data_IF_484646689664
#
_entry.id   IF_484646689664
#
_cell.length_a   1.000
_cell.length_b   1.000
_cell.length_c   1.000
_cell.angle_alpha   90.00
_cell.angle_beta   90.00
_cell.angle_gamma   90.00
#
_symmetry.space_group_name_H-M   'P 1'
#
loop_
_entity.id
_entity.type
_entity.pdbx_description
1 polymer ?
#
# COMPACT_ATOMS: atom_id res chain seq x y z
N UNK A 1 -7.36 15.74 0.20
CA UNK A 1 -6.87 13.90 0.12
C UNK A 1 -6.69 13.81 -1.31
N UNK A 2 -4.74 13.44 -1.35
CA UNK A 2 -4.80 12.67 -2.41
C UNK A 2 -5.53 11.74 -2.86
N UNK A 3 -6.21 11.48 -4.32
CA UNK A 3 -6.64 10.67 -4.60
C UNK A 3 -6.08 9.81 -4.56
N UNK A 4 -5.70 8.14 -4.28
CA UNK A 4 -4.76 7.14 -4.19
C UNK A 4 -4.80 7.11 -5.87
N UNK A 5 -3.71 7.15 -5.92
CA UNK A 5 -3.77 6.61 -7.69
C UNK A 5 -3.12 4.75 -8.00
N UNK A 6 -3.52 4.08 -6.55
CA UNK A 6 -3.65 3.00 -6.46
C UNK A 6 -4.86 2.66 -6.75
N UNK A 7 -4.84 1.57 -8.52
CA UNK A 7 -6.36 0.70 -8.34
C UNK A 7 -6.08 -0.75 -8.05
N UNK A 8 -6.37 -1.45 -7.90
CA UNK A 8 -6.39 -2.94 -8.04
C UNK A 8 -6.31 -3.71 -9.52
N UNK A 9 -7.32 -2.55 -10.43
CA UNK A 9 -7.11 -3.39 -11.82
C UNK A 9 -5.73 -3.25 -12.46
N UNK A 10 -4.78 -2.36 -11.94
CA UNK A 10 -3.90 -2.35 -12.12
C UNK A 10 -2.25 -3.59 -12.11
N UNK A 11 -2.82 -4.25 -11.13
CA UNK A 11 -1.97 -5.01 -10.03
C UNK A 11 -2.39 -6.56 -9.89
N UNK A 12 -4.08 -6.76 -10.74
CA UNK A 12 -4.60 -7.59 -10.71
C UNK A 12 -4.19 -8.13 -11.60
N UNK A 13 -3.19 -9.68 -11.18
CA UNK A 13 -2.94 -10.40 -12.46
C UNK A 13 -4.12 -11.58 -13.26
N UNK A 14 -4.45 -11.64 -14.43
CA UNK A 14 -5.13 -12.76 -14.86
C UNK A 14 -5.64 -14.18 -13.70
N UNK A 15 -6.77 -14.38 -13.65
CA UNK A 15 -6.77 -15.18 -13.02
C UNK A 15 -7.41 -16.61 -13.66
N UNK A 16 -6.69 -17.60 -13.09
CA UNK A 16 -7.95 -18.74 -13.78
C UNK A 16 -8.77 -18.86 -13.22
N UNK A 17 -9.92 -19.30 -13.81
CA UNK A 17 -11.37 -18.90 -13.25
C UNK A 17 -12.00 -20.32 -14.10
N UNK A 18 -13.15 -20.85 -12.88
CA UNK A 18 -13.75 -21.64 -13.22
C UNK A 18 -15.35 -21.27 -13.72
N UNK A 19 -16.03 -21.90 -14.72
CA UNK A 19 -17.52 -21.89 -14.77
C UNK A 19 -18.13 -22.63 -14.36
N UNK A 20 -19.62 -22.46 -14.14
CA UNK A 20 -20.45 -23.08 -13.35
C UNK A 20 -20.40 -24.84 -13.90
N UNK A 21 -20.11 -24.78 -14.91
CA UNK A 21 -20.35 -26.16 -15.78
C UNK A 21 -19.48 -27.16 -15.74
N UNK A 22 -18.07 -26.22 -15.52
CA UNK A 22 -16.92 -27.26 -15.44
C UNK A 22 -16.76 -27.83 -14.66
N UNK A 23 -16.07 -29.18 -14.98
CA UNK A 23 -16.15 -30.49 -13.46
C UNK A 23 -14.47 -29.60 -13.24
N UNK A 24 -14.87 -30.23 -11.67
CA UNK A 24 -13.27 -29.86 -10.98
C UNK A 24 -12.27 -30.36 -11.22
N UNK A 25 -12.05 -31.64 -11.78
CA UNK A 25 -10.88 -32.00 -12.75
C UNK A 25 -10.47 -31.50 -13.51
N UNK A 26 -11.31 -30.72 -14.08
CA UNK A 26 -10.51 -29.84 -15.58
C UNK A 26 -10.12 -28.49 -14.81
N UNK A 27 -11.23 -27.99 -14.06
CA UNK A 27 -10.42 -26.65 -12.76
C UNK A 27 -9.21 -27.18 -12.07
N UNK A 28 -8.95 -28.38 -11.62
CA UNK A 28 -7.70 -28.11 -10.94
C UNK A 28 -6.49 -28.85 -12.03
N UNK A 29 -6.53 -28.97 -13.43
CA UNK A 29 -5.67 -29.17 -14.00
C UNK A 29 -4.87 -27.81 -14.93
N UNK A 30 -5.73 -26.69 -15.05
CA UNK A 30 -5.56 -25.63 -15.36
C UNK A 30 -5.66 -24.74 -13.97
N UNK A 31 -5.86 -24.93 -13.18
CA UNK A 31 -5.15 -24.68 -12.03
C UNK A 31 -3.51 -24.87 -11.85
N UNK A 32 -2.98 -26.04 -11.90
CA UNK A 32 -2.01 -26.84 -12.14
C UNK A 32 -0.51 -26.02 -12.91
N UNK A 33 -1.13 -26.44 -14.13
CA UNK A 33 -0.60 -25.61 -15.57
C UNK A 33 0.06 -24.08 -15.23
N UNK A 34 -1.26 -23.39 -14.69
CA UNK A 34 -1.02 -22.29 -14.54
C UNK A 34 -0.19 -21.84 -13.11
N UNK A 35 -0.02 -22.41 -12.01
CA UNK A 35 0.65 -22.52 -10.72
C UNK A 35 -0.30 -21.26 -10.40
N UNK A 36 -1.24 -21.79 -10.15
CA UNK A 36 -2.74 -21.49 -9.26
C UNK A 36 -2.92 -22.67 -8.40
N UNK A 37 -3.48 -22.29 -6.98
CA UNK A 37 -4.11 -23.17 -6.30
C UNK A 37 -5.39 -22.31 -5.54
N UNK A 38 -6.47 -21.74 -6.56
CA UNK A 38 -7.35 -20.88 -6.28
C UNK A 38 -8.20 -20.43 -7.72
N UNK A 39 -9.65 -20.52 -7.32
CA UNK A 39 -10.35 -19.76 -8.53
C UNK A 39 -11.43 -19.35 -8.31
N UNK A 40 -11.79 -18.15 -8.74
CA UNK A 40 -13.09 -17.61 -9.06
C UNK A 40 -13.84 -18.30 -9.51
N UNK A 41 -15.35 -18.62 -9.32
CA UNK A 41 -15.91 -19.14 -10.10
C UNK A 41 -17.10 -18.29 -10.95
N UNK A 42 -16.98 -17.94 -12.03
CA UNK A 42 -17.45 -17.17 -13.15
C UNK A 42 -17.86 -17.01 -13.59
N UNK A 43 -19.68 -17.00 -13.84
CA UNK A 43 -20.73 -17.04 -14.99
C UNK A 43 -20.89 -16.32 -16.27
N UNK A 44 -20.13 -15.35 -16.33
CA UNK A 44 -19.82 -14.91 -17.38
C UNK A 44 -20.28 -13.29 -17.30
N UNK A 45 -20.58 -13.06 -16.02
CA UNK A 45 -21.25 -11.80 -15.23
C UNK A 45 -20.84 -11.20 -14.19
N UNK A 46 -20.69 -12.27 -13.74
CA UNK A 46 -20.59 -11.61 -11.99
C UNK A 46 -19.45 -13.39 -11.40
N UNK A 47 -18.92 -13.04 -10.08
CA UNK A 47 -18.63 -14.42 -9.50
C UNK A 47 -19.31 -14.39 -8.38
N UNK A 48 -19.41 -16.04 -8.65
CA UNK A 48 -20.69 -16.65 -7.81
C UNK A 48 -19.81 -17.40 -6.68
N UNK A 49 -19.35 -17.75 -6.97
CA UNK A 49 -18.04 -18.59 -5.87
C UNK A 49 -16.48 -18.95 -5.74
N UNK A 50 -16.29 -19.51 -4.93
CA UNK A 50 -14.44 -20.27 -5.30
C UNK A 50 -14.26 -21.18 -5.07
N UNK A 51 -13.44 -21.62 -5.44
CA UNK A 51 -12.81 -22.96 -5.18
C UNK A 51 -11.60 -23.00 -4.94
N UNK A 52 -10.96 -23.69 -3.72
CA UNK A 52 -10.20 -23.43 -2.67
C UNK A 52 -9.43 -24.20 -2.24
N UNK A 53 -8.59 -24.57 -1.13
CA UNK A 53 -7.52 -26.01 -0.96
C UNK A 53 -8.66 -26.48 0.19
N UNK A 54 -9.93 -25.19 0.79
CA UNK A 54 -10.91 -26.03 1.49
C UNK A 54 -11.56 -27.20 0.97
N UNK A 55 -12.05 -26.53 -0.70
CA UNK A 55 -12.67 -27.29 -1.48
C UNK A 55 -12.24 -28.50 -1.81
N UNK A 56 -10.75 -28.84 -2.17
CA UNK A 56 -10.57 -29.72 -2.21
C UNK A 56 -10.33 -31.14 -1.39
N UNK A 57 -10.08 -29.96 0.37
CA UNK A 57 -9.35 -31.22 1.43
C UNK A 57 -10.92 -31.41 1.85
N UNK A 58 -11.80 -30.73 1.41
CA UNK A 58 -13.67 -31.15 2.08
C UNK A 58 -13.95 -32.70 0.55
N UNK A 59 -13.68 -32.35 -0.45
CA UNK A 59 -13.94 -33.13 -2.00
C UNK A 59 -12.73 -34.42 -1.36
N UNK A 60 -12.06 -34.45 -0.98
CA UNK A 60 -11.23 -35.34 -0.52
C UNK A 60 -11.68 -36.33 0.51
N UNK A 61 -11.68 -35.53 2.03
CA UNK A 61 -12.65 -36.03 3.04
C UNK A 61 -13.81 -37.21 2.53
N UNK A 62 -14.69 -36.60 1.55
CA UNK A 62 -15.71 -36.99 0.82
C UNK A 62 -15.83 -38.12 -0.18
N UNK A 63 -14.28 -38.64 0.04
CA UNK A 63 -14.39 -39.39 -1.26
C UNK A 63 -14.73 -39.51 -2.41
N UNK A 64 -15.63 -37.87 -2.63
CA UNK A 64 -15.92 -37.19 -3.99
C UNK A 64 -14.87 -37.35 -5.38
N UNK A 65 -15.23 -38.31 -6.34
CA UNK A 65 -14.16 -37.71 -7.02
C UNK A 65 -14.47 -36.78 -8.32
N UNK A 66 -13.70 -35.61 -8.87
CA UNK A 66 -13.66 -34.59 -8.92
C UNK A 66 -14.23 -34.86 -10.46
N UNK A 67 -13.79 -35.62 -11.15
CA UNK A 67 -14.30 -35.78 -12.38
C UNK A 67 -16.20 -35.91 -12.81
N UNK A 68 -16.72 -36.13 -11.04
CA UNK A 68 -17.98 -36.31 -11.52
C UNK A 68 -18.83 -35.28 -11.08
N UNK A 69 -18.28 -34.13 -10.35
CA UNK A 69 -19.05 -32.70 -10.03
C UNK A 69 -18.37 -31.78 -10.63
N UNK A 70 -19.38 -30.67 -10.82
CA UNK A 70 -19.42 -29.49 -11.40
C UNK A 70 -18.76 -28.23 -10.11
N UNK A 71 -18.07 -27.23 -10.87
CA UNK A 71 -17.58 -26.05 -9.81
C UNK A 71 -19.03 -25.48 -9.35
N UNK A 72 -20.01 -25.61 -9.31
CA UNK A 72 -21.64 -25.11 -9.08
C UNK A 72 -21.69 -25.75 -7.73
N UNK A 73 -21.63 -27.37 -7.89
CA UNK A 73 -22.11 -28.23 -6.78
C UNK A 73 -21.23 -27.89 -5.37
N UNK A 74 -20.01 -27.09 -5.49
CA UNK A 74 -18.96 -27.51 -5.24
C UNK A 74 -18.06 -26.43 -3.97
N UNK A 75 -18.70 -25.35 -4.83
CA UNK A 75 -17.99 -23.91 -4.48
C UNK A 75 -18.30 -23.20 -3.18
N UNK A 76 -17.70 -22.92 -2.95
CA UNK A 76 -17.68 -22.17 -1.94
C UNK A 76 -17.92 -20.45 -2.02
N UNK A 77 -18.98 -19.59 -0.96
CA UNK A 77 -18.63 -18.22 -0.66
C UNK A 77 -17.85 -17.45 -1.81
N UNK A 78 -18.05 -16.69 -2.62
CA UNK A 78 -17.03 -16.02 -3.30
C UNK A 78 -15.49 -15.62 -2.42
N UNK A 79 -14.84 -15.51 -2.75
CA UNK A 79 -13.53 -14.58 -2.21
C UNK A 79 -13.70 -12.96 -2.20
N UNK A 80 -13.46 -12.38 -1.51
CA UNK A 80 -13.80 -10.77 -1.26
C UNK A 80 -13.99 -10.35 -2.53
N UNK A 81 -14.52 -9.53 -3.17
CA UNK A 81 -14.74 -9.22 -4.50
C UNK A 81 -14.36 -7.31 -4.41
N UNK A 82 -13.80 -6.71 -5.27
CA UNK A 82 -13.59 -5.58 -5.32
C UNK A 82 -13.45 -4.76 -6.82
N UNK A 83 -13.71 -3.92 -7.05
CA UNK A 83 -13.92 -3.04 -8.25
C UNK A 83 -12.55 -2.61 -9.01
N UNK A 84 -12.04 -2.64 -10.09
CA UNK A 84 -10.66 -2.45 -10.86
C UNK A 84 -10.57 -0.90 -10.33
N UNK A 85 -11.30 -0.10 -9.78
CA UNK A 85 -10.97 1.42 -9.48
C UNK A 85 -10.53 1.10 -8.25
N UNK A 86 -10.89 0.10 -7.09
CA UNK A 86 -10.47 -0.30 -5.88
C UNK A 86 -9.29 0.23 -4.69
N UNK A 87 -9.24 1.12 -4.10
CA UNK A 87 -8.04 1.20 -3.92
C UNK A 87 -7.46 0.50 -2.90
N UNK A 88 -6.03 0.63 -2.37
CA UNK A 88 -5.05 0.08 -1.35
C UNK A 88 -5.84 -0.99 -0.26
N UNK A 89 -6.37 0.32 0.00
CA UNK A 89 -7.20 -0.34 2.14
C UNK A 89 -8.40 -1.10 1.56
N UNK A 90 -8.89 -1.12 0.76
CA UNK A 90 -9.89 -1.92 0.13
C UNK A 90 -9.36 -3.13 0.05
N UNK A 91 -8.39 -3.49 -0.64
CA UNK A 91 -7.69 -5.09 -1.02
C UNK A 91 -7.07 -5.52 0.03
N UNK A 92 -6.51 -4.40 0.78
CA UNK A 92 -5.85 -4.90 2.09
C UNK A 92 -6.63 -5.64 3.28
N UNK A 93 -8.13 -4.95 3.19
CA UNK A 93 -9.22 -4.96 3.87
C UNK A 93 -9.93 -6.86 3.55
N UNK A 94 -9.77 -6.75 1.93
CA UNK A 94 -10.16 -8.19 1.22
C UNK A 94 -9.14 -9.01 1.81
N UNK A 95 -7.60 -8.86 1.58
CA UNK A 95 -6.75 -9.51 2.26
C UNK A 95 -6.61 -10.25 3.67
N UNK A 96 -7.21 -9.20 4.64
CA UNK A 96 -7.01 -9.84 6.12
C UNK A 96 -8.18 -10.65 6.17
N UNK A 97 -9.16 -10.59 5.40
CA UNK A 97 -10.14 -11.47 5.60
C UNK A 97 -9.90 -13.12 4.92
N UNK A 98 -9.38 -13.73 3.88
CA UNK A 98 -8.98 -13.96 2.49
C UNK A 98 -7.85 -14.18 2.13
N UNK A 99 -7.22 -15.43 1.18
CA UNK A 99 -5.79 -15.81 1.01
C UNK A 99 -5.93 -14.95 -0.72
N UNK A 100 -6.74 -14.25 -1.07
CA UNK A 100 -6.62 -13.30 -2.16
C UNK A 100 -8.18 -12.48 -2.65
N UNK A 101 -8.06 -10.98 -3.32
CA UNK A 101 -8.95 -10.89 -3.60
C UNK A 101 -9.20 -10.77 -5.06
N UNK A 102 -10.38 -10.87 -5.10
CA UNK A 102 -10.80 -11.26 -7.04
C UNK A 102 -11.18 -9.66 -6.73
N UNK A 103 -10.50 -9.28 -8.47
CA UNK A 103 -11.14 -7.85 -9.23
C UNK A 103 -12.05 -8.05 -9.92
N UNK A 104 -13.12 -7.43 -9.92
CA UNK A 104 -14.25 -8.46 -10.87
C UNK A 104 -15.08 -6.93 -11.45
N UNK A 105 -15.46 -6.71 -12.89
CA UNK A 105 -16.50 -6.06 -13.17
C UNK A 105 -17.08 -7.00 -14.00
N UNK A 106 -18.66 -6.27 -14.07
CA UNK A 106 -19.49 -7.04 -14.71
C UNK A 106 -19.06 -6.98 -16.97
N UNK A 107 -19.17 -8.34 -17.06
CA UNK A 107 -18.72 -8.93 -18.41
C UNK A 107 -17.00 -8.70 -18.75
N UNK A 108 -16.53 -8.64 -17.69
CA UNK A 108 -14.99 -9.04 -17.96
C UNK A 108 -14.45 -10.36 -16.89
N UNK A 109 -13.35 -10.77 -17.50
CA UNK A 109 -12.98 -11.71 -16.93
C UNK A 109 -12.06 -11.20 -15.12
N UNK A 110 -12.39 -12.34 -14.69
CA UNK A 110 -11.30 -11.66 -13.18
C UNK A 110 -10.33 -11.91 -13.01
N UNK A 111 -9.87 -10.57 -12.53
CA UNK A 111 -8.34 -10.66 -11.70
C UNK A 111 -8.39 -11.28 -10.72
N UNK A 112 -7.04 -11.56 -9.83
CA UNK A 112 -6.45 -11.73 -8.48
C UNK A 112 -5.71 -11.16 -8.18
N UNK A 113 -5.71 -10.79 -6.59
CA UNK A 113 -4.56 -9.81 -5.76
C UNK A 113 -4.53 -10.91 -4.72
N UNK A 114 -3.30 -11.22 -5.08
CA UNK A 114 -2.76 -12.00 -2.83
C UNK A 114 -1.75 -10.53 -2.66
N UNK A 115 -1.44 -11.67 -1.55
CA UNK A 115 -0.34 -10.64 -0.45
C UNK A 115 1.20 -10.22 -1.38
N UNK A 116 1.18 -11.30 -1.62
CA UNK A 116 3.00 -11.33 -2.69
C UNK A 116 2.51 -10.22 -3.69
N UNK A 117 1.46 -9.80 -4.47
CA UNK A 117 1.24 -9.08 -5.23
C UNK A 117 1.35 -7.73 -5.04
N UNK A 118 0.45 -7.42 -3.90
CA UNK A 118 0.66 -5.91 -3.08
C UNK A 118 2.35 -6.19 -2.42
N UNK A 119 3.17 -6.79 -1.62
CA UNK A 119 4.18 -6.67 -1.39
C UNK A 119 4.91 -6.36 -2.76
N UNK A 120 4.70 -6.71 -3.65
CA UNK A 120 5.82 -6.81 -5.40
C UNK A 120 5.31 -5.50 -5.65
N UNK A 121 3.80 -4.92 -5.92
CA UNK A 121 3.72 -3.54 -6.44
C UNK A 121 3.42 -2.27 -5.70
N UNK A 122 3.06 -2.68 -4.61
CA UNK A 122 2.62 -1.50 -3.83
C UNK A 122 3.81 -1.01 -2.52
N UNK A 123 4.68 -2.29 -2.44
CA UNK A 123 5.72 -1.80 -1.49
C UNK A 123 6.35 -0.37 -1.17
N UNK A 124 6.59 -0.20 -2.88
CA UNK A 124 7.18 1.16 -2.63
C UNK A 124 6.16 2.19 -2.18
N UNK A 125 5.49 2.22 -2.33
CA UNK A 125 3.96 3.66 -2.34
C UNK A 125 3.90 3.07 -0.25
N UNK A 126 4.17 1.73 -0.13
CA UNK A 126 3.68 2.07 1.80
C UNK A 126 4.82 2.24 2.04
N UNK A 127 5.71 2.10 1.74
CA UNK A 127 7.56 2.50 2.61
C UNK A 127 7.19 4.23 2.35
N UNK A 128 6.81 5.06 1.90
CA UNK A 128 6.76 6.20 1.45
C UNK A 128 5.96 6.90 2.53
N UNK A 129 4.59 6.04 2.39
CA UNK A 129 3.47 6.47 3.14
C UNK A 129 3.64 6.17 4.50
N UNK A 130 4.45 4.78 4.80
CA UNK A 130 5.01 4.82 6.31
C UNK A 130 5.85 5.86 6.82
N UNK A 131 6.65 6.16 6.30
CA UNK A 131 7.74 7.23 6.14
C UNK A 131 6.75 8.99 6.54
N UNK A 132 6.36 9.01 5.75
CA UNK A 132 5.53 10.32 5.64
C UNK A 132 4.93 10.38 6.90
N UNK A 133 3.99 8.91 7.14
CA UNK A 133 3.58 9.50 8.45
C UNK A 133 4.15 9.61 10.09
N UNK A 134 5.36 8.58 9.79
CA UNK A 134 6.29 9.21 10.82
C UNK A 134 6.81 10.79 10.99
N UNK A 135 7.16 11.02 9.76
CA UNK A 135 7.39 12.36 9.67
C UNK A 135 6.50 13.33 10.31
N UNK A 136 5.39 13.22 10.19
CA UNK A 136 3.79 13.98 10.76
C UNK A 136 4.02 14.08 12.35
N UNK A 137 3.86 12.51 12.63
CA UNK A 137 4.35 12.39 14.06
C UNK A 137 4.95 13.10 14.97
N UNK A 138 6.39 13.07 14.04
CA UNK A 138 7.59 14.19 14.80
C UNK A 138 7.06 15.40 14.42
N UNK A 139 6.76 15.83 13.70
CA UNK A 139 6.49 17.48 13.36
C UNK A 139 5.14 17.63 14.72
N UNK A 140 4.25 16.60 14.76
CA UNK A 140 3.10 17.15 16.13
C UNK A 140 3.68 16.61 17.52
N UNK A 141 4.82 15.90 17.49
CA UNK A 141 5.19 15.74 18.72
C UNK A 141 6.44 17.01 19.29
N UNK A 142 7.00 17.46 18.18
CA UNK A 142 8.11 18.86 18.49
C UNK A 142 6.81 19.92 17.93
N UNK A 143 5.97 19.86 18.29
CA UNK A 143 5.40 20.97 18.56
C UNK A 143 5.18 22.25 19.46
N UNK A 144 5.25 21.24 20.46
CA UNK A 144 5.67 21.89 22.29
C UNK A 144 6.97 21.78 22.52
N UNK A 145 8.02 20.94 21.60
CA UNK A 145 9.38 21.29 21.86
C UNK A 145 10.23 22.10 20.87
N UNK A 146 9.39 22.92 19.73
CA UNK A 146 9.91 23.51 18.82
C UNK A 146 9.87 25.11 19.09
N UNK A 147 10.22 25.76 18.04
CA UNK A 147 10.63 27.46 18.32
C UNK A 147 9.39 27.93 18.20
N UNK A 148 8.91 29.20 18.85
CA UNK A 148 7.37 29.68 18.67
C UNK A 148 6.78 30.00 17.61
N UNK A 149 5.49 29.24 17.52
CA UNK A 149 5.02 29.27 15.77
C UNK A 149 5.18 27.46 15.73
N UNK A 150 5.67 26.96 16.28
CA UNK A 150 5.98 25.28 15.87
C UNK A 150 6.49 24.93 14.52
N UNK A 151 6.19 23.99 14.27
CA UNK A 151 6.82 23.54 12.91
C UNK A 151 6.68 24.52 11.44
N UNK A 152 5.59 24.78 11.71
CA UNK A 152 5.08 25.99 10.72
C UNK A 152 6.17 27.28 10.80
N UNK A 153 6.69 28.07 11.52
CA UNK A 153 7.58 28.63 11.93
C UNK A 153 9.16 28.28 11.09
N UNK A 154 9.33 26.94 10.35
CA UNK A 154 10.32 26.13 10.52
C UNK A 154 10.68 26.73 8.88
N UNK A 155 9.16 27.18 7.98
CA UNK A 155 8.86 27.15 6.49
C UNK A 155 9.43 28.21 5.94
N UNK A 156 9.66 28.88 5.43
CA UNK A 156 9.95 29.79 4.86
C UNK A 156 8.61 30.85 4.23
N UNK A 157 8.17 32.13 4.46
CA UNK A 157 6.78 31.85 4.48
C UNK A 157 5.76 31.85 3.56
N UNK A 158 6.84 31.81 2.11
CA UNK A 158 5.65 31.58 0.65
C UNK A 158 5.07 30.20 1.01
N UNK A 159 5.93 28.87 2.00
CA UNK A 159 5.81 27.69 1.73
C UNK A 159 4.39 27.72 2.60
N UNK A 160 4.43 28.25 3.98
CA UNK A 160 4.06 28.16 5.00
C UNK A 160 2.33 28.60 4.48
N UNK A 161 1.93 29.85 3.70
CA UNK A 161 0.94 30.19 3.05
C UNK A 161 0.52 29.19 1.88
N UNK A 162 1.38 28.23 1.46
CA UNK A 162 1.02 27.24 0.51
C UNK A 162 0.33 26.30 0.85
N UNK A 163 0.75 26.02 2.03
CA UNK A 163 0.27 24.25 3.28
C UNK A 163 -0.84 24.77 3.78
N UNK A 164 -1.01 26.07 4.06
CA UNK A 164 -2.58 26.86 4.75
C UNK A 164 -3.36 26.97 3.75
N UNK A 165 -3.08 27.45 2.43
CA UNK A 165 -3.71 27.96 1.54
C UNK A 165 -4.60 26.10 0.51
N UNK A 166 -3.66 25.68 0.47
CA UNK A 166 -4.13 23.71 0.56
C UNK A 166 -5.02 23.19 0.99
N UNK A 167 -4.77 23.70 2.55
CA UNK A 167 -5.61 22.93 3.69
C UNK A 167 -7.07 23.55 4.09
N UNK A 168 -6.97 24.65 3.84
CA UNK A 168 -8.48 25.39 3.49
C UNK A 168 -9.32 25.50 2.14
N UNK A 169 -8.40 25.00 1.07
CA UNK A 169 -8.75 24.72 0.03
C UNK A 169 -9.73 23.30 -0.69
N UNK A 170 -8.84 22.74 0.44
CA UNK A 170 -9.49 21.64 0.49
C UNK A 170 -10.53 20.97 1.70
N UNK A 171 -11.13 21.86 2.40
CA UNK A 171 -11.55 21.78 3.42
C UNK A 171 -10.99 20.94 4.58
N UNK A 172 -9.71 20.78 4.60
CA UNK A 172 -9.03 20.60 5.48
C UNK A 172 -8.85 21.29 7.06
N UNK A 173 -8.82 20.66 7.74
CA UNK A 173 -8.54 21.06 9.89
C UNK A 173 -7.04 21.48 9.75
N UNK A 174 -6.17 20.97 9.51
CA UNK A 174 -4.83 20.26 10.43
C UNK A 174 -3.88 20.82 8.77
N UNK A 175 -3.04 21.81 8.57
CA UNK A 175 -2.18 22.51 7.73
C UNK A 175 -0.76 21.15 7.60
N UNK A 176 -0.70 20.13 8.59
CA UNK A 176 -0.02 19.45 8.79
C UNK A 176 -0.34 18.16 7.34
N UNK A 177 -1.17 18.30 7.73
CA UNK A 177 -1.59 16.93 6.11
C UNK A 177 -1.57 17.51 4.98
N UNK A 178 -1.33 18.59 4.69
CA UNK A 178 -0.59 19.02 3.47
C UNK A 178 0.72 19.60 3.35
N UNK A 179 1.71 18.98 4.55
CA UNK A 179 3.12 18.92 4.28
C UNK A 179 3.51 17.71 3.58
N UNK A 180 4.63 18.18 3.16
CA UNK A 180 5.20 16.60 1.88
C UNK A 180 6.89 17.00 2.20
N UNK A 181 7.49 15.95 1.15
CA UNK A 181 8.81 16.05 1.68
C UNK A 181 10.06 17.01 1.03
N UNK A 182 8.89 17.97 0.23
CA UNK A 182 10.09 19.12 -0.04
C UNK A 182 10.08 20.55 1.11
N UNK A 183 8.61 20.14 1.62
CA UNK A 183 8.50 21.13 2.79
C UNK A 183 9.38 20.79 3.88
N UNK A 184 9.72 19.20 4.78
CA UNK A 184 10.28 18.63 5.10
C UNK A 184 11.77 19.00 5.11
N UNK A 185 12.05 18.68 3.74
CA UNK A 185 13.70 19.66 3.31
C UNK A 185 13.89 20.87 3.79
N UNK A 186 12.91 21.87 3.98
CA UNK A 186 13.14 23.24 4.14
C UNK A 186 13.20 23.25 5.55
N UNK A 187 12.52 22.49 6.17
CA UNK A 187 12.50 22.23 7.85
C UNK A 187 13.64 21.66 8.32
N UNK A 188 13.93 20.84 8.07
CA UNK A 188 15.41 20.33 8.20
C UNK A 188 16.63 20.95 7.73
N UNK A 189 16.52 21.73 6.67
CA UNK A 189 17.13 22.99 6.04
C UNK A 189 17.40 24.06 7.31
N UNK A 190 16.31 24.66 7.82
CA UNK A 190 16.58 25.62 8.28
C UNK A 190 16.56 25.53 10.31
N UNK A 191 16.01 24.23 10.25
CA UNK A 191 15.88 23.38 11.58
C UNK A 191 16.68 22.67 12.18
N UNK A 192 17.81 22.72 11.81
CA UNK A 192 18.75 20.79 11.93
C UNK A 192 18.92 20.97 13.14
N UNK A 193 20.16 21.93 13.83
CA UNK A 193 20.33 22.23 15.37
C UNK A 193 19.37 22.17 16.35
N UNK A 194 18.29 22.89 15.96
CA UNK A 194 17.69 23.33 17.03
C UNK A 194 16.66 22.29 17.33
N UNK A 195 16.14 21.38 16.28
CA UNK A 195 15.06 20.50 16.16
C UNK A 195 15.19 19.19 15.86
N UNK A 196 15.74 18.94 14.36
CA UNK A 196 15.96 17.72 13.51
C UNK A 196 16.98 17.12 14.31
N UNK A 197 18.44 17.41 14.57
CA UNK A 197 19.28 16.81 14.72
C UNK A 197 19.14 15.61 16.21
N UNK A 198 18.64 15.82 17.31
CA UNK A 198 17.73 14.86 18.34
C UNK A 198 17.19 14.03 17.95
N UNK A 199 16.10 14.01 16.68
CA UNK A 199 15.60 13.00 15.97
C UNK A 199 16.11 12.08 14.90
N UNK A 200 17.49 12.48 13.76
CA UNK A 200 17.85 12.21 13.05
C UNK A 200 19.27 11.95 13.34
N UNK A 201 20.03 12.07 14.54
CA UNK A 201 20.86 11.09 14.63
C UNK A 201 21.00 9.99 14.66
N UNK A 202 21.90 8.65 14.22
CA UNK A 202 23.48 9.80 13.81
C UNK A 202 23.62 10.08 12.09
N UNK A 203 22.45 10.54 11.88
CA UNK A 203 22.71 10.89 10.47
C UNK A 203 22.96 12.64 11.04
N UNK A 204 24.06 12.84 9.47
CA UNK A 204 24.09 13.82 9.30
C UNK A 204 23.53 14.87 8.74
N UNK A 205 23.16 16.12 8.79
CA UNK A 205 21.86 17.40 8.19
C UNK A 205 22.31 16.73 6.88
N UNK A 206 23.36 16.85 6.07
CA UNK A 206 23.92 16.92 4.52
C UNK A 206 23.02 15.56 4.26
N UNK A 207 23.69 14.30 4.98
CA UNK A 207 22.86 13.15 4.52
C UNK A 207 21.59 12.81 4.85
N UNK A 208 20.53 13.50 5.49
CA UNK A 208 19.19 13.65 5.80
C UNK A 208 18.65 14.76 4.35
N UNK A 209 19.27 15.37 4.27
CA UNK A 209 18.62 15.97 3.12
C UNK A 209 19.15 15.37 1.39
N UNK A 210 19.96 14.84 1.50
CA UNK A 210 20.31 14.14 0.96
C UNK A 210 19.54 13.26 0.07
N UNK A 211 18.58 12.35 1.53
CA UNK A 211 17.79 11.30 1.12
C UNK A 211 16.28 11.87 0.85
N UNK A 212 15.65 12.91 1.95
CA UNK A 212 14.86 13.65 1.30
C UNK A 212 14.95 13.87 -0.26
N UNK A 213 15.66 15.02 -0.80
CA UNK A 213 15.36 14.71 -2.60
C UNK A 213 16.01 13.73 -3.16
N UNK A 214 16.14 12.90 -2.75
CA UNK A 214 16.07 11.34 -3.06
C UNK A 214 14.68 11.14 -3.74
N UNK A 215 14.37 10.65 -2.02
CA UNK A 215 13.01 10.77 -1.78
C UNK A 215 11.91 11.31 -2.38
N UNK A 216 11.71 12.68 -2.70
CA UNK A 216 11.34 13.20 -3.48
C UNK A 216 11.12 13.24 -5.03
N UNK A 217 12.03 12.72 -5.16
CA UNK A 217 12.06 12.24 -6.98
C UNK A 217 11.46 10.82 -7.00
N UNK A 218 11.65 10.06 -6.51
CA UNK A 218 11.09 8.49 -6.49
C UNK A 218 9.60 8.98 -5.89
N UNK A 219 9.47 9.12 -5.10
CA UNK A 219 8.21 9.56 -4.69
C UNK A 219 6.72 10.36 -6.37
N UNK A 220 7.49 11.19 -6.56
CA UNK A 220 6.62 11.42 -8.03
C UNK A 220 6.80 10.01 -8.71
N UNK A 221 8.13 9.49 -9.14
CA UNK A 221 7.52 8.16 -9.90
C UNK A 221 6.37 7.23 -9.27
N UNK A 222 6.68 6.52 -7.93
CA UNK A 222 5.55 5.91 -6.94
C UNK A 222 4.41 6.86 -6.81
N UNK A 223 3.85 7.90 -7.09
CA UNK A 223 3.07 8.50 -7.57
C UNK A 223 1.79 8.53 -8.47
N UNK A 224 2.87 8.61 -9.41
CA UNK A 224 2.33 8.12 -11.27
C UNK A 224 2.23 6.83 -11.25
N UNK A 225 2.95 5.60 -10.24
CA UNK A 225 2.70 4.03 -10.69
C UNK A 225 3.81 3.91 -11.85
N UNK A 226 5.08 4.43 -11.83
CA UNK A 226 6.04 4.10 -13.24
C UNK A 226 6.47 2.72 -12.70
N UNK A 227 6.81 2.15 -13.49
CA UNK A 227 7.53 0.63 -12.91
C UNK A 227 9.05 1.54 -12.64
N UNK A 228 9.35 1.22 -11.60
CA UNK A 228 11.11 1.28 -10.70
C UNK A 228 11.72 0.21 -10.94
N UNK A 229 12.77 0.58 -11.61
CA UNK A 229 13.75 -0.32 -12.21
C UNK A 229 13.63 -1.28 -10.86
N UNK A 230 14.83 -1.87 -10.46
CA UNK A 230 15.10 -3.50 -9.38
C UNK A 230 16.17 -2.59 -8.60
N UNK A 231 17.35 -1.80 -9.52
CA UNK A 231 17.63 -0.71 -8.52
C UNK A 231 17.47 0.43 -7.95
N UNK A 232 16.43 1.35 -8.50
CA UNK A 232 15.48 1.86 -7.84
C UNK A 232 15.15 1.97 -6.79
N UNK A 233 14.40 0.38 -7.17
CA UNK A 233 13.19 -0.10 -5.76
C UNK A 233 14.30 -0.25 -4.89
N UNK A 234 15.40 -0.92 -4.85
CA UNK A 234 16.10 -0.98 -3.78
C UNK A 234 16.91 0.42 -2.90
N UNK A 235 17.43 1.57 -4.25
CA UNK A 235 17.65 2.68 -3.72
C UNK A 235 16.87 3.32 -2.86
N UNK A 236 15.20 2.95 -3.20
CA UNK A 236 14.21 3.95 -2.87
C UNK A 236 14.00 3.06 -1.25
N UNK A 237 14.05 1.55 -0.99
CA UNK A 237 14.08 0.76 0.25
C UNK A 237 15.41 1.28 1.00
N UNK A 238 16.24 0.99 0.76
CA UNK A 238 17.40 1.78 1.41
C UNK A 238 17.49 3.33 2.32
N UNK A 239 16.68 3.89 1.33
CA UNK A 239 16.38 5.38 1.85
C UNK A 239 15.66 5.34 2.38
N UNK A 240 14.46 4.64 2.11
CA UNK A 240 13.39 5.35 3.37
C UNK A 240 13.56 4.59 5.02
N UNK A 241 14.37 3.28 5.39
CA UNK A 241 15.23 2.52 6.13
C UNK A 241 16.31 3.55 6.90
N UNK A 242 16.86 4.48 5.88
CA UNK A 242 17.66 5.23 6.92
C UNK A 242 17.20 5.93 7.68
N UNK A 243 16.29 7.00 7.09
CA UNK A 243 15.12 7.88 7.92
C UNK A 243 14.34 7.24 8.91
N UNK A 244 14.08 6.02 8.31
CA UNK A 244 12.62 5.75 9.27
C UNK A 244 13.10 4.93 10.16
N UNK A 245 14.23 4.77 10.08
CA UNK A 245 14.63 3.67 11.25
C UNK A 245 15.42 4.53 13.22
N UNK A 246 16.05 5.81 12.66
CA UNK A 246 16.13 7.09 13.86
C UNK A 246 15.18 7.13 14.45
N UNK A 247 13.79 7.27 13.52
CA UNK A 247 12.50 8.15 13.96
C UNK A 247 11.61 7.01 14.65
N UNK A 248 11.22 5.68 14.43
CA UNK A 248 10.68 4.53 15.06
C UNK A 248 11.64 4.42 16.39
N UNK A 249 12.60 4.49 16.26
CA UNK A 249 13.16 4.27 17.58
C UNK A 249 12.73 5.48 18.71
N UNK A 250 13.22 6.46 18.15
CA UNK A 250 12.60 7.96 19.19
C UNK A 250 11.58 8.14 19.50
N UNK A 251 10.26 7.63 18.56
CA UNK A 251 8.98 7.89 18.78
C UNK A 251 8.40 6.60 19.36
N UNK A 252 8.70 5.69 19.40
CA UNK A 252 8.08 4.45 20.27
C UNK A 252 8.46 3.60 21.32
N UNK A 253 9.97 4.06 20.88
CA UNK A 253 10.86 2.93 21.90
C UNK A 253 11.42 4.22 23.29
N UNK A 254 11.38 5.21 23.03
CA UNK A 254 11.76 5.88 24.05
C UNK A 254 10.56 7.07 24.44
N UNK A 255 10.45 7.41 25.82
CA UNK A 255 9.78 8.22 26.10
C UNK A 255 10.12 9.70 25.88
N UNK A 256 9.16 10.63 25.67
CA UNK A 256 9.58 12.09 25.16
C UNK A 256 10.85 12.73 25.72
N UNK A 257 11.57 13.42 25.25
CA UNK A 257 12.14 14.37 26.28
C UNK A 257 11.33 15.03 26.70
N UNK A 258 11.54 15.21 28.06
CA UNK A 258 10.97 16.10 29.11
C UNK A 258 11.65 17.29 28.67
#
# INVERSE_FOLDING_TARGET
>A
MPRTVWHAGRIARPAVYARPRDTVAAVLERLREAGYSRAPVWDGRQVTGSLTARTWQRLLAEGTDPARVTAAEVQEPPLPVVAPTAGLLEVLDGLERAPAVVVAAPGREPGLITYVDVVQEAAPYLWLRELEQLLRVLLDRGEDAGPPGGWLALLPPAHARRVEAYCHHDGGTDPLDYVDLYDLRQMVEAGWDRWFRQWLAPLERQAVLDLLDRLRRIRNDVAHMRELEPGQREALARAVRRLRDPLRRRLLDEPAPG
#
